data_IF_783900583591
#
_entry.id   IF_783900583591
#
_cell.length_a   1.000
_cell.length_b   1.000
_cell.length_c   1.000
_cell.angle_alpha   90.00
_cell.angle_beta   90.00
_cell.angle_gamma   90.00
#
_symmetry.space_group_name_H-M   'P 1'
#
loop_
_entity.id
_entity.type
_entity.pdbx_description
1 polymer ?
#
# COMPACT_ATOMS: atom_id res chain seq x y z
N UNK A 1 14.03 1.54 -3.81
CA UNK A 1 13.90 1.81 -2.16
C UNK A 1 12.24 1.95 -2.06
N UNK A 2 11.53 1.71 -0.91
CA UNK A 2 10.72 2.69 -0.55
C UNK A 2 10.12 3.56 -0.52
N UNK A 3 11.23 4.58 -0.52
CA UNK A 3 11.35 6.17 -1.20
C UNK A 3 10.76 6.48 -2.48
N UNK A 4 10.97 5.31 -3.55
CA UNK A 4 10.61 5.75 -5.15
C UNK A 4 9.35 5.42 -4.95
N UNK A 5 8.54 4.67 -4.34
CA UNK A 5 7.56 4.50 -4.45
C UNK A 5 6.47 5.73 -3.60
N UNK A 6 6.79 5.75 -2.45
CA UNK A 6 6.59 7.28 -2.04
C UNK A 6 6.13 8.51 -3.21
N UNK A 7 7.71 8.43 -3.34
CA UNK A 7 7.66 9.85 -4.47
C UNK A 7 7.12 9.91 -5.68
N UNK A 8 6.50 8.41 -6.12
CA UNK A 8 5.81 8.05 -7.16
C UNK A 8 4.60 8.65 -7.14
N UNK A 9 3.95 7.93 -5.91
CA UNK A 9 2.57 8.30 -5.27
C UNK A 9 2.49 10.16 -5.18
N UNK A 10 3.21 10.66 -4.42
CA UNK A 10 3.46 12.47 -4.26
C UNK A 10 3.39 13.03 -4.91
N UNK A 11 3.76 12.65 -6.61
CA UNK A 11 4.39 13.63 -7.79
C UNK A 11 4.09 13.02 -8.62
N UNK A 12 3.39 12.14 -9.15
CA UNK A 12 3.22 11.13 -10.43
C UNK A 12 1.56 10.23 -10.46
N UNK A 13 1.86 9.86 -9.75
CA UNK A 13 0.58 8.46 -9.53
C UNK A 13 -1.24 9.66 -9.68
N UNK A 14 -1.19 10.65 -9.11
CA UNK A 14 -2.68 10.89 -9.46
C UNK A 14 -2.53 12.16 -10.72
N UNK A 15 -1.29 12.10 -11.21
CA UNK A 15 -1.66 13.07 -12.34
C UNK A 15 -1.44 11.93 -13.81
N UNK A 16 -0.84 10.67 -13.54
CA UNK A 16 -0.94 9.79 -14.44
C UNK A 16 -1.90 8.40 -13.72
N UNK A 17 -2.47 8.61 -13.44
CA UNK A 17 -4.17 7.72 -12.99
C UNK A 17 -3.90 6.65 -13.90
N UNK A 18 -4.52 6.65 -14.77
CA UNK A 18 -5.29 5.38 -15.71
C UNK A 18 -3.50 4.31 -16.15
N UNK A 19 -2.56 4.79 -16.08
CA UNK A 19 -1.05 4.34 -16.38
C UNK A 19 -0.98 3.69 -15.03
N UNK A 20 -0.80 4.53 -13.63
CA UNK A 20 -0.79 3.68 -12.40
C UNK A 20 -1.62 2.42 -12.26
N UNK A 21 -2.96 2.84 -12.28
CA UNK A 21 -4.44 1.94 -11.80
C UNK A 21 -3.87 0.75 -12.69
N UNK A 22 -3.63 0.78 -14.01
CA UNK A 22 -3.58 -0.31 -14.46
C UNK A 22 -1.79 -1.59 -14.60
N UNK A 23 -1.50 -0.81 -13.70
CA UNK A 23 -0.08 -1.58 -12.82
C UNK A 23 -0.72 -2.51 -11.51
N UNK A 24 -2.05 -2.00 -10.95
CA UNK A 24 -2.50 -2.83 -10.09
C UNK A 24 -3.53 -3.34 -10.35
N UNK A 25 -3.51 -4.84 -9.27
CA UNK A 25 -4.44 -5.74 -9.34
C UNK A 25 -5.18 -5.94 -8.05
N UNK A 26 -6.64 -6.09 -8.58
CA UNK A 26 -7.64 -6.21 -7.48
C UNK A 26 -7.78 -4.50 -6.43
N UNK A 27 -7.59 -3.93 -7.55
CA UNK A 27 -7.93 -2.58 -6.70
C UNK A 27 -9.67 -2.42 -7.23
N UNK A 28 -10.31 -1.67 -6.37
CA UNK A 28 -11.96 -1.78 -6.35
C UNK A 28 -12.20 -0.35 -7.48
N UNK A 29 -12.97 -0.49 -7.89
CA UNK A 29 -13.57 0.08 -9.25
C UNK A 29 -13.51 1.60 -9.53
N UNK A 30 -13.78 2.33 -8.14
CA UNK A 30 -13.91 3.12 -8.01
C UNK A 30 -12.19 4.28 -7.46
N UNK A 31 -11.57 3.06 -7.39
CA UNK A 31 -10.49 3.71 -7.15
C UNK A 31 -9.59 4.52 -8.33
N UNK A 32 -9.02 5.50 -7.22
CA UNK A 32 -8.07 6.75 -8.10
C UNK A 32 -7.29 7.17 -7.50
N UNK A 33 -6.23 7.26 -7.76
CA UNK A 33 -5.49 8.10 -7.15
C UNK A 33 -5.27 9.71 -7.10
N UNK A 34 -5.24 10.26 -5.82
CA UNK A 34 -5.30 11.42 -5.69
C UNK A 34 -3.94 12.44 -5.24
N UNK A 35 -4.14 13.73 -5.01
CA UNK A 35 -3.38 14.61 -4.36
C UNK A 35 -3.15 14.43 -2.92
N UNK A 36 -2.43 13.27 -2.00
CA UNK A 36 -2.88 13.05 -0.92
C UNK A 36 -1.98 14.28 0.13
N UNK A 37 -3.16 14.61 1.19
CA UNK A 37 -2.91 15.52 2.34
C UNK A 37 -1.52 15.47 2.88
N UNK A 38 -0.83 13.95 2.85
CA UNK A 38 0.29 13.68 3.11
C UNK A 38 0.65 12.42 3.10
N UNK A 39 2.09 12.02 3.04
CA UNK A 39 2.51 10.67 2.90
C UNK A 39 3.84 10.31 3.32
N UNK A 40 3.98 9.40 3.70
CA UNK A 40 5.05 9.19 4.91
C UNK A 40 5.09 7.42 5.46
N UNK A 41 6.27 7.09 5.85
CA UNK A 41 6.28 5.87 6.51
C UNK A 41 5.77 6.04 8.16
N UNK A 42 4.84 5.18 8.65
CA UNK A 42 4.54 5.06 9.23
C UNK A 42 4.94 4.28 10.75
N UNK A 43 5.42 5.08 11.81
CA UNK A 43 5.84 4.15 12.79
C UNK A 43 5.02 4.87 13.98
N UNK A 44 3.95 3.77 14.71
CA UNK A 44 3.26 3.99 15.98
C UNK A 44 4.38 4.24 17.27
N UNK A 45 4.33 5.45 18.12
CA UNK A 45 5.18 5.60 19.27
C UNK A 45 4.94 4.66 20.28
N UNK A 46 5.93 4.13 21.42
CA UNK A 46 5.70 2.98 21.91
C UNK A 46 4.95 2.91 23.34
N UNK A 47 4.67 4.14 23.49
CA UNK A 47 3.29 4.41 24.65
C UNK A 47 1.93 3.92 23.98
N UNK A 48 1.73 3.66 22.70
CA UNK A 48 0.50 2.58 22.47
C UNK A 48 1.03 1.49 22.36
N UNK A 49 0.90 0.37 23.16
CA UNK A 49 1.40 -1.15 22.92
C UNK A 49 1.49 -1.68 21.39
N UNK A 50 2.23 -1.24 20.78
CA UNK A 50 2.86 -2.40 19.83
C UNK A 50 3.68 -1.56 18.67
N UNK A 51 4.98 -2.31 18.79
CA UNK A 51 5.89 -1.79 17.26
C UNK A 51 4.74 -1.48 15.67
N UNK A 52 4.12 -0.74 15.69
CA UNK A 52 3.32 -0.69 14.18
C UNK A 52 3.88 -0.07 13.31
N UNK A 53 4.60 -0.64 12.29
CA UNK A 53 5.18 -0.37 11.15
C UNK A 53 4.82 -0.75 10.22
N UNK A 54 4.44 0.30 9.25
CA UNK A 54 3.81 0.22 7.15
C UNK A 54 4.72 1.18 7.09
N UNK A 55 5.07 0.73 5.99
CA UNK A 55 5.79 1.07 4.87
C UNK A 55 5.26 2.84 4.04
N UNK A 56 4.03 2.23 3.99
CA UNK A 56 3.44 3.64 3.41
C UNK A 56 2.40 3.91 3.93
N UNK A 57 2.04 5.37 4.71
CA UNK A 57 0.86 5.81 4.65
C UNK A 57 0.28 6.83 3.95
N UNK A 58 -0.50 7.10 2.88
CA UNK A 58 -0.79 8.33 2.26
C UNK A 58 -2.52 8.44 2.54
N UNK A 59 -2.27 9.76 3.02
CA UNK A 59 -3.60 10.11 4.07
C UNK A 59 -4.41 11.27 2.71
N UNK A 60 -5.79 10.85 2.14
CA UNK A 60 -6.47 11.26 1.24
C UNK A 60 -7.86 12.36 2.00
N UNK A 61 -8.12 13.37 1.32
CA UNK A 61 -8.97 13.52 2.22
C UNK A 61 -10.15 13.57 1.43
N UNK A 62 -11.66 14.15 2.58
CA UNK A 62 -12.80 13.84 1.70
C UNK A 62 -13.39 12.42 1.85
N UNK A 63 -13.52 11.78 0.94
CA UNK A 63 -14.16 10.22 0.74
C UNK A 63 -13.41 9.66 -0.40
N UNK A 64 -12.14 10.23 -0.63
CA UNK A 64 -11.08 9.65 -1.16
C UNK A 64 -10.57 8.39 -0.71
N UNK A 65 -9.86 7.24 -1.30
CA UNK A 65 -9.14 6.28 -0.65
C UNK A 65 -7.61 6.92 -0.25
N UNK A 66 -7.59 6.73 1.37
CA UNK A 66 -6.29 7.01 1.96
C UNK A 66 -5.84 5.41 1.51
N UNK A 67 -4.26 5.49 1.21
CA UNK A 67 -3.32 4.39 0.89
C UNK A 67 -2.67 3.81 2.40
N UNK A 68 -3.20 2.70 2.53
CA UNK A 68 -1.83 1.84 3.45
C UNK A 68 -0.95 0.67 3.03
N UNK A 69 0.35 0.42 2.93
CA UNK A 69 1.13 -0.31 2.00
C UNK A 69 2.35 -0.61 2.66
N UNK A 70 3.18 -1.47 2.37
CA UNK A 70 4.05 -2.36 2.23
C UNK A 70 4.81 -2.98 0.72
N UNK A 71 6.24 -2.51 1.14
CA UNK A 71 7.26 -2.27 0.09
C UNK A 71 8.47 -3.43 0.23
N UNK A 72 8.42 -4.47 -0.39
CA UNK A 72 9.41 -5.61 -0.29
C UNK A 72 10.27 -5.39 -2.01
N UNK A 73 11.20 -4.82 -1.61
CA UNK A 73 12.24 -4.53 -2.79
C UNK A 73 13.62 -5.23 -2.78
N UNK A 74 13.09 -6.96 -2.80
CA UNK A 74 13.63 -7.60 -3.02
C UNK A 74 13.81 -9.17 -3.67
N UNK A 75 14.86 -9.75 -4.03
CA UNK A 75 14.49 -11.08 -4.84
C UNK A 75 13.65 -12.43 -4.21
N UNK A 76 13.19 -12.07 -3.23
CA UNK A 76 12.74 -13.11 -2.41
C UNK A 76 10.86 -12.77 -2.57
N UNK A 77 10.13 -14.16 -3.14
CA UNK A 77 8.78 -13.49 -3.19
C UNK A 77 7.94 -12.81 -1.90
N UNK A 78 7.27 -12.52 -1.99
CA UNK A 78 6.15 -12.24 -0.63
C UNK A 78 5.25 -13.04 -0.40
N UNK A 79 5.44 -13.59 0.61
CA UNK A 79 4.81 -14.73 1.98
C UNK A 79 3.02 -14.22 2.26
N UNK A 80 2.29 -15.37 2.23
CA UNK A 80 0.97 -15.19 2.92
C UNK A 80 1.23 -14.37 4.40
N UNK A 81 2.67 -15.27 4.95
CA UNK A 81 3.13 -14.95 6.11
C UNK A 81 2.97 -13.70 6.52
N UNK A 82 3.63 -12.71 5.74
CA UNK A 82 4.08 -11.18 5.72
C UNK A 82 2.70 -10.73 4.81
N UNK A 83 1.71 -11.13 4.40
CA UNK A 83 0.45 -10.49 3.71
C UNK A 83 -0.29 -10.42 5.11
N UNK A 84 -0.34 -11.50 5.72
CA UNK A 84 -0.85 -11.54 7.41
C UNK A 84 -0.41 -10.64 8.22
N UNK A 85 1.25 -10.57 8.59
CA UNK A 85 1.10 -9.67 9.27
C UNK A 85 0.65 -8.04 8.58
N UNK A 86 1.06 -8.05 7.85
CA UNK A 86 0.88 -6.30 7.21
C UNK A 86 -0.53 -6.10 7.03
N UNK A 87 -1.51 -7.07 6.46
CA UNK A 87 -3.15 -6.78 6.83
C UNK A 87 -3.10 -6.47 8.50
N UNK A 88 -3.19 -6.90 9.83
CA UNK A 88 -2.76 -6.91 11.05
C UNK A 88 -2.21 -5.32 11.32
N UNK A 89 -1.21 -5.34 10.89
CA UNK A 89 -0.64 -3.66 11.01
C UNK A 89 -1.91 -2.94 10.25
N UNK A 90 -1.63 -2.50 9.10
CA UNK A 90 -2.64 -1.97 8.30
C UNK A 90 -3.95 -1.65 8.62
N UNK A 91 -4.60 -2.67 9.52
CA UNK A 91 -5.74 -2.57 9.84
C UNK A 91 -5.85 -1.39 11.37
N UNK A 92 -4.81 -1.85 12.29
CA UNK A 92 -4.84 -1.21 13.17
C UNK A 92 -3.89 0.16 12.65
N UNK A 93 -3.52 0.75 11.80
CA UNK A 93 -3.35 1.97 11.54
C UNK A 93 -4.51 2.96 11.00
N UNK A 94 -5.39 1.30 9.83
CA UNK A 94 -6.92 2.56 10.10
C UNK A 94 -7.30 2.88 11.17
N UNK A 95 -7.36 2.40 11.79
CA UNK A 95 -8.34 2.17 13.32
C UNK A 95 -7.58 3.74 13.95
N UNK A 96 -6.09 3.81 14.20
CA UNK A 96 -5.49 4.41 14.54
C UNK A 96 -5.76 6.14 14.64
N UNK A 97 -5.69 5.94 12.77
CA UNK A 97 -5.75 6.92 12.23
C UNK A 97 -7.16 7.64 11.70
N UNK A 98 -8.23 7.46 12.05
CA UNK A 98 -9.88 7.38 11.94
C UNK A 98 -10.14 7.53 10.42
N UNK A 99 -9.16 6.54 9.31
CA UNK A 99 -9.21 6.11 8.14
C UNK A 99 -10.92 5.36 7.57
N UNK A 100 -11.82 6.08 7.25
CA UNK A 100 -12.98 5.80 6.97
C UNK A 100 -12.97 4.87 5.51
N UNK A 101 -12.04 5.31 4.32
CA UNK A 101 -11.89 4.63 3.33
C UNK A 101 -10.36 4.60 2.88
N UNK A 102 -10.08 2.69 3.44
CA UNK A 102 -8.71 2.81 2.81
C UNK A 102 -8.44 1.65 2.05
N UNK A 103 -7.78 2.11 0.70
CA UNK A 103 -6.84 0.82 -0.11
C UNK A 103 -5.84 0.35 0.71
N UNK A 104 -5.08 -0.75 1.04
CA UNK A 104 -4.38 -1.96 1.38
C UNK A 104 -3.74 -2.26 0.28
N UNK A 105 -2.24 -1.61 0.09
CA UNK A 105 -1.39 -2.13 -1.17
C UNK A 105 0.10 -2.74 -0.46
N UNK A 106 0.10 -3.77 -1.32
CA UNK A 106 1.32 -4.25 -1.39
C UNK A 106 2.40 -4.52 -2.98
N UNK A 107 3.20 -3.90 -2.28
CA UNK A 107 4.41 -3.87 -3.72
C UNK A 107 5.56 -4.94 -3.08
N UNK A 108 5.72 -5.55 -4.10
CA UNK A 108 6.54 -6.81 -4.13
C UNK A 108 7.66 -7.08 -5.68
N UNK A 109 8.67 -6.29 -5.44
CA UNK A 109 9.71 -6.54 -6.94
C UNK A 109 10.62 -7.83 -7.16
N UNK A 110 9.82 -8.83 -6.03
CA UNK A 110 10.67 -10.32 -6.29
C UNK A 110 9.21 -11.21 -6.95
N UNK A 111 7.99 -10.60 -6.84
CA UNK A 111 6.55 -11.03 -7.04
C UNK A 111 5.64 -11.79 -5.54
N UNK A 112 5.19 -12.61 -6.09
CA UNK A 112 4.42 -13.30 -5.05
C UNK A 112 4.19 -14.84 -5.14
N UNK A 113 4.09 -15.43 -3.87
CA UNK A 113 3.38 -16.61 -4.01
C UNK A 113 2.00 -17.00 -4.40
N UNK A 114 1.54 -18.22 -5.32
CA UNK A 114 0.27 -17.97 -5.69
C UNK A 114 -1.04 -17.92 -4.42
N UNK A 115 -0.45 -18.96 -3.65
CA UNK A 115 -1.47 -18.64 -2.33
C UNK A 115 -1.64 -17.92 -1.77
N UNK A 116 -0.49 -16.70 -1.90
CA UNK A 116 -0.05 -14.98 -1.71
C UNK A 116 -1.17 -14.30 -2.23
N UNK A 117 -0.94 -14.58 -3.49
CA UNK A 117 -2.15 -13.74 -4.33
C UNK A 117 -3.41 -13.94 -4.40
N UNK A 118 -3.94 -15.65 -3.93
CA UNK A 118 -5.60 -15.77 -3.34
C UNK A 118 -6.04 -15.08 -2.03
N UNK A 119 -4.81 -15.08 -1.07
CA UNK A 119 -5.38 -14.61 0.21
C UNK A 119 -5.30 -12.82 0.26
N UNK A 120 -4.51 -12.15 -1.17
CA UNK A 120 -4.81 -11.02 -0.93
C UNK A 120 -6.21 -10.81 -1.72
N UNK A 121 -6.50 -11.06 -2.79
CA UNK A 121 -7.56 -11.64 -3.32
C UNK A 121 -9.09 -11.29 -2.32
N UNK A 122 -9.25 -12.34 -1.68
CA UNK A 122 -9.78 -13.12 -0.62
C UNK A 122 -10.07 -11.44 -0.11
N UNK A 123 -8.72 -10.88 0.80
CA UNK A 123 -9.26 -9.86 1.35
C UNK A 123 -8.85 -8.39 1.04
N UNK A 124 -9.54 -8.45 -0.22
CA UNK A 124 -9.36 -6.77 -0.95
C UNK A 124 -8.17 -5.97 -0.92
N UNK A 125 -6.89 -6.82 -0.76
CA UNK A 125 -5.66 -6.11 -1.00
C UNK A 125 -5.33 -5.97 -1.98
N UNK A 126 -4.82 -4.89 -2.60
CA UNK A 126 -4.53 -4.84 -4.42
C UNK A 126 -3.01 -4.89 -3.56
N UNK A 127 -2.23 -5.40 -5.37
CA UNK A 127 -1.02 -5.52 -5.36
C UNK A 127 -0.34 -5.12 -6.54
N UNK A 128 0.98 -4.83 -6.87
CA UNK A 128 1.81 -4.94 -7.81
C UNK A 128 3.03 -5.31 -7.53
N UNK A 129 3.87 -6.16 -8.95
CA UNK A 129 5.57 -6.39 -8.87
C UNK A 129 6.01 -5.81 -10.00
N UNK A 130 5.32 -4.61 -10.75
CA UNK A 130 5.39 -4.12 -11.73
C UNK A 130 6.75 -3.08 -11.61
N UNK A 131 7.90 -3.08 -11.72
CA UNK A 131 8.99 -2.22 -11.62
C UNK A 131 9.24 -0.87 -12.24
N UNK A 132 8.22 -0.58 -13.06
CA UNK A 132 7.67 0.85 -13.16
C UNK A 132 7.18 1.82 -12.26
N UNK A 133 6.81 1.30 -11.00
CA UNK A 133 6.63 2.57 -9.59
C UNK A 133 8.11 2.79 -9.25
N UNK A 134 9.17 1.93 -9.64
CA UNK A 134 10.32 1.98 -9.09
C UNK A 134 11.73 2.86 -10.40
N UNK A 135 10.98 3.34 -10.80
CA UNK A 135 11.68 4.30 -11.87
C UNK A 135 11.43 5.60 -11.35
N UNK A 136 12.16 6.75 -12.07
CA UNK A 136 12.38 8.14 -12.07
C UNK A 136 11.57 8.95 -12.87
#
# INVERSE_FOLDING_TARGET
SEYLIINCLRHRAFKQNDFYVALINNLPDDFQFVDYESIWSYSASPVHKKDIQVDIFAKAGGDDYSLIGEVKNRKAKFSVKEAKIFLAKALEVQQLENVSKALFFVFSAGGFFQNTIQFLKENKIAWSADKKFLEV
#
